data_IF_207889994649
#
_entry.id   IF_207889994649
#
_cell.length_a   1.000
_cell.length_b   1.000
_cell.length_c   1.000
_cell.angle_alpha   90.00
_cell.angle_beta   90.00
_cell.angle_gamma   90.00
#
_symmetry.space_group_name_H-M   'P 1'
#
loop_
_entity.id
_entity.type
_entity.pdbx_description
1 polymer ?
#
# COMPACT_ATOMS: atom_id res chain seq x y z
N UNK A 1 17.43 8.39 -2.28
CA UNK A 1 17.67 9.79 -1.82
C UNK A 1 18.48 10.42 -0.89
N UNK A 2 19.12 9.93 0.09
CA UNK A 2 20.04 9.91 0.74
C UNK A 2 21.56 10.52 0.07
N UNK A 3 21.44 9.48 -0.81
CA UNK A 3 22.78 8.84 -1.67
C UNK A 3 22.61 9.54 -3.18
N UNK A 4 21.41 10.37 -3.32
CA UNK A 4 21.08 10.78 -4.25
C UNK A 4 20.27 12.15 -4.64
N UNK A 5 20.49 13.27 -3.62
CA UNK A 5 19.61 13.94 -3.08
C UNK A 5 19.02 14.87 -4.30
N UNK A 6 19.76 14.79 -5.29
CA UNK A 6 18.95 15.52 -6.73
C UNK A 6 17.85 14.75 -7.26
N UNK A 7 17.50 13.64 -6.82
CA UNK A 7 16.22 13.14 -7.34
C UNK A 7 15.21 13.10 -6.44
N UNK A 8 15.43 13.75 -5.01
CA UNK A 8 14.54 13.75 -4.19
C UNK A 8 13.55 15.06 -4.69
N UNK A 9 12.80 14.79 -6.26
CA UNK A 9 12.12 16.09 -6.82
C UNK A 9 10.36 15.19 -6.58
N UNK A 10 9.51 16.16 -7.07
CA UNK A 10 8.24 15.86 -7.55
C UNK A 10 8.43 15.41 -8.66
N UNK A 11 7.50 14.04 -9.12
CA UNK A 11 7.17 13.99 -10.94
C UNK A 11 5.37 13.72 -10.54
N UNK A 12 4.81 14.71 -11.89
CA UNK A 12 3.54 14.76 -11.85
C UNK A 12 2.95 15.15 -9.81
N UNK A 13 3.14 16.07 -9.45
CA UNK A 13 3.07 16.62 -8.32
C UNK A 13 3.01 15.49 -6.79
N UNK A 14 3.48 14.33 -7.02
CA UNK A 14 4.00 13.50 -6.31
C UNK A 14 5.45 13.30 -5.73
N UNK A 15 5.06 12.95 -4.47
CA UNK A 15 6.85 12.74 -3.97
C UNK A 15 7.32 11.21 -4.06
N UNK A 16 8.86 11.29 -4.01
CA UNK A 16 9.27 9.70 -4.12
C UNK A 16 8.47 9.03 -3.38
N UNK A 17 8.60 9.10 -1.86
CA UNK A 17 7.94 7.94 -1.21
C UNK A 17 5.97 7.91 -1.81
N UNK A 18 5.15 8.71 -2.57
CA UNK A 18 4.25 8.55 -2.40
C UNK A 18 4.28 7.60 -3.58
N UNK A 19 5.25 7.98 -4.84
CA UNK A 19 5.45 7.30 -5.83
C UNK A 19 5.68 5.45 -5.47
N UNK A 20 6.09 5.37 -4.30
CA UNK A 20 6.60 4.31 -3.82
C UNK A 20 5.68 3.48 -3.63
N UNK A 21 4.59 3.75 -2.94
CA UNK A 21 3.40 3.08 -2.47
C UNK A 21 1.97 2.92 -3.73
N UNK A 22 2.22 3.98 -4.65
CA UNK A 22 1.68 4.41 -5.48
C UNK A 22 1.76 2.85 -6.53
N UNK A 23 3.11 3.04 -6.60
CA UNK A 23 3.77 1.80 -7.50
C UNK A 23 3.42 0.09 -7.15
N UNK A 24 3.65 0.17 -5.58
CA UNK A 24 2.97 -0.68 -5.03
C UNK A 24 1.81 -1.32 -5.87
N UNK A 25 0.63 -0.31 -5.35
CA UNK A 25 -0.69 -0.49 -4.94
C UNK A 25 -0.75 -0.76 -6.87
N UNK A 26 -0.26 -0.12 -7.80
CA UNK A 26 -0.09 -0.85 -9.37
C UNK A 26 0.17 -2.26 -9.53
N UNK A 27 1.17 -2.42 -8.93
CA UNK A 27 1.54 -3.65 -9.22
C UNK A 27 0.36 -4.67 -9.10
N UNK A 28 -0.76 -4.61 -8.39
CA UNK A 28 -2.03 -5.14 -7.80
C UNK A 28 -2.86 -5.01 -8.11
N UNK A 29 -3.10 -3.95 -8.73
CA UNK A 29 -4.69 -3.86 -9.79
C UNK A 29 -4.92 -5.02 -10.11
N UNK A 30 -5.80 -5.41 -9.71
CA UNK A 30 -6.85 -6.65 -10.29
C UNK A 30 -8.56 -5.91 -10.37
N UNK A 31 -8.75 -7.46 -11.62
CA UNK A 31 -10.19 -7.17 -11.88
C UNK A 31 -10.46 -8.20 -12.35
N UNK A 32 -11.78 -8.99 -11.23
CA UNK A 32 -12.16 -10.64 -11.29
C UNK A 32 -13.57 -10.62 -11.28
N UNK A 33 -14.06 -11.53 -12.33
CA UNK A 33 -15.31 -12.24 -11.63
C UNK A 33 -15.58 -13.29 -10.44
N UNK A 34 -16.56 -12.81 -10.37
CA UNK A 34 -17.04 -13.12 -8.55
C UNK A 34 -16.75 -14.85 -8.66
N UNK A 35 -17.13 -15.28 -9.34
CA UNK A 35 -16.94 -16.54 -9.56
C UNK A 35 -15.19 -17.18 -8.96
N UNK A 36 -14.27 -16.37 -10.01
CA UNK A 36 -13.15 -16.35 -9.75
C UNK A 36 -12.53 -15.99 -8.53
N UNK A 37 -13.12 -15.10 -8.10
CA UNK A 37 -12.86 -14.61 -6.57
C UNK A 37 -13.32 -15.58 -6.04
N UNK A 38 -14.62 -16.07 -5.54
CA UNK A 38 -14.87 -16.99 -4.83
C UNK A 38 -13.65 -18.63 -4.58
N UNK A 39 -13.53 -18.78 -6.14
CA UNK A 39 -12.39 -20.43 -6.57
C UNK A 39 -11.05 -20.00 -5.83
N UNK A 40 -10.88 -18.59 -6.33
CA UNK A 40 -8.99 -18.45 -5.72
C UNK A 40 -8.87 -17.93 -4.87
N UNK A 41 -9.75 -17.83 -3.68
CA UNK A 41 -9.57 -16.91 -2.12
C UNK A 41 -9.87 -18.69 -1.46
N UNK A 42 -10.51 -19.83 -1.97
CA UNK A 42 -10.52 -21.12 -1.51
C UNK A 42 -9.10 -22.37 -1.79
N UNK A 43 -8.56 -21.53 -2.59
CA UNK A 43 -7.50 -22.65 -2.97
C UNK A 43 -6.16 -21.94 -3.09
N UNK A 44 -6.54 -20.55 -3.12
CA UNK A 44 -4.53 -20.10 -3.55
C UNK A 44 -4.18 -19.31 -1.83
N UNK A 45 -3.31 -20.10 -2.01
CA UNK A 45 -2.85 -19.14 -0.07
C UNK A 45 -2.34 -17.27 -0.21
N UNK A 46 -2.52 -16.61 -1.31
CA UNK A 46 -2.07 -15.08 -1.91
C UNK A 46 -3.54 -14.84 -1.69
N UNK A 47 -3.57 -13.54 -0.86
CA UNK A 47 -4.71 -12.71 -0.72
C UNK A 47 -5.10 -12.28 -2.08
N UNK A 48 -6.15 -11.94 -2.37
CA UNK A 48 -6.59 -11.06 -3.71
C UNK A 48 -5.78 -9.50 -3.65
N UNK A 49 -5.74 -9.37 -5.01
CA UNK A 49 -4.86 -8.01 -5.49
C UNK A 49 -5.32 -6.79 -4.41
N UNK A 50 -6.58 -6.64 -4.19
CA UNK A 50 -7.45 -5.41 -3.34
C UNK A 50 -6.74 -5.30 -2.14
N UNK A 51 -6.59 -6.78 -1.30
CA UNK A 51 -6.22 -6.73 -0.33
C UNK A 51 -4.53 -7.00 0.02
N UNK A 52 -3.28 -7.04 -0.78
CA UNK A 52 -2.04 -6.69 -1.06
C UNK A 52 -1.83 -5.75 -1.59
N UNK A 53 -2.21 -4.81 -2.41
CA UNK A 53 -2.42 -3.57 -2.73
C UNK A 53 -2.62 -2.47 -1.35
N UNK A 54 -3.13 -2.90 -0.68
CA UNK A 54 -4.00 -1.63 0.60
C UNK A 54 -3.47 -2.39 2.32
N UNK A 55 -3.44 -3.24 2.61
CA UNK A 55 -3.20 -4.12 3.88
C UNK A 55 -1.65 -3.87 4.62
N UNK A 56 -0.64 -3.90 3.66
CA UNK A 56 0.23 -3.67 4.19
C UNK A 56 1.29 -2.38 4.64
N UNK A 57 0.60 -1.36 3.49
CA UNK A 57 0.83 -0.15 3.36
C UNK A 57 0.08 0.30 5.30
N UNK A 58 -1.13 -0.10 5.39
CA UNK A 58 -1.56 0.31 6.44
C UNK A 58 -0.24 -0.09 7.96
N UNK A 59 0.29 -1.00 7.99
CA UNK A 59 1.26 -1.71 8.79
C UNK A 59 2.68 -0.61 8.81
N UNK A 60 2.83 -0.19 7.78
CA UNK A 60 3.80 0.87 7.23
C UNK A 60 4.18 2.32 7.68
N UNK A 61 4.71 2.96 8.64
CA UNK A 61 4.74 4.37 9.55
C UNK A 61 4.99 5.39 8.28
N UNK A 62 6.08 4.69 7.20
CA UNK A 62 6.25 5.78 6.38
C UNK A 62 5.04 6.00 5.84
N UNK A 63 4.12 4.95 5.04
CA UNK A 63 2.75 5.25 4.25
C UNK A 63 1.59 6.56 5.11
N UNK A 64 1.43 6.70 6.47
CA UNK A 64 0.95 7.74 7.37
C UNK A 64 1.50 8.91 7.18
N UNK A 65 3.16 9.21 6.72
CA UNK A 65 3.74 10.47 6.50
C UNK A 65 3.62 11.03 5.32
N UNK A 66 3.68 10.07 4.39
CA UNK A 66 3.56 10.55 2.43
C UNK A 66 2.13 10.99 2.42
N UNK A 67 1.09 10.16 2.88
CA UNK A 67 -0.42 10.47 2.34
C UNK A 67 -1.13 11.43 3.35
N UNK A 68 -0.19 12.01 4.69
CA UNK A 68 -1.09 12.73 5.97
C UNK A 68 -2.41 11.96 6.39
N UNK A 69 -2.16 10.75 6.42
CA UNK A 69 -3.30 9.83 6.99
C UNK A 69 -3.03 10.10 8.74
N UNK A 70 -4.65 10.50 8.93
CA UNK A 70 -4.43 11.09 10.15
C UNK A 70 -6.19 10.03 10.87
N UNK A 71 -5.93 9.71 12.11
CA UNK A 71 -7.42 9.22 13.04
C UNK A 71 -8.73 9.62 12.43
N UNK A 72 -9.17 8.60 11.82
CA UNK A 72 -10.53 8.69 11.36
C UNK A 72 -10.71 8.71 9.77
N UNK A 73 -9.43 8.59 9.08
CA UNK A 73 -9.47 8.45 7.69
C UNK A 73 -9.62 7.22 7.12
N UNK A 74 -10.13 6.74 6.06
CA UNK A 74 -10.52 4.74 6.11
C UNK A 74 -9.01 4.09 6.31
N UNK A 75 -7.62 4.61 5.64
CA UNK A 75 -6.55 3.78 5.96
C UNK A 75 -5.81 4.15 7.24
N UNK A 76 -6.75 4.73 8.32
CA UNK A 76 -5.84 4.51 9.50
C UNK A 76 -6.23 3.10 9.67
N UNK A 77 -4.98 2.92 10.96
CA UNK A 77 -4.84 1.40 11.98
C UNK A 77 -4.20 2.03 12.76
N UNK A 78 -4.46 1.89 13.92
CA UNK A 78 -4.17 2.31 15.48
C UNK A 78 -2.75 2.01 15.37
N UNK A 79 -1.54 2.63 15.75
CA UNK A 79 -0.30 2.39 16.39
C UNK A 79 0.21 0.83 17.04
N UNK A 80 -0.85 0.83 18.20
CA UNK A 80 -0.97 -0.41 18.68
C UNK A 80 -0.99 -1.42 17.62
N UNK A 81 -1.92 -1.65 16.60
CA UNK A 81 -2.31 -2.58 15.61
C UNK A 81 -1.56 -2.70 14.94
N UNK A 82 -0.93 -2.47 14.55
CA UNK A 82 0.27 -1.95 13.61
C UNK A 82 1.52 -3.38 14.06
N UNK A 83 1.61 -4.43 12.54
CA UNK A 83 2.37 -5.05 12.82
C UNK A 83 3.71 -4.81 12.28
N UNK A 84 5.03 -5.14 13.16
CA UNK A 84 6.32 -5.04 12.16
C UNK A 84 6.74 -6.38 12.50
N UNK A 85 7.46 -7.30 11.23
CA UNK A 85 8.17 -8.39 11.94
C UNK A 85 9.77 -8.77 11.88
N UNK A 86 10.21 -8.03 10.53
CA UNK A 86 11.54 -7.78 10.47
C UNK A 86 12.45 -6.69 10.53
#
# INVERSE_FOLDING_TARGET
LHESPKENVKIDGLSPDQRCFIAWAQVWADKAHEGWLRQVTASDPHPPGRYRASAPARHERGFYKSFGIRRGDTMWLDPKDRVTLW
#
